data_IF_811840240094
#
_entry.id   IF_811840240094
#
_cell.length_a   1.000
_cell.length_b   1.000
_cell.length_c   1.000
_cell.angle_alpha   90.00
_cell.angle_beta   90.00
_cell.angle_gamma   90.00
#
_symmetry.space_group_name_H-M   'P 1'
#
loop_
_entity.id
_entity.type
_entity.pdbx_description
1 polymer ?
#
# COMPACT_ATOMS: atom_id res chain seq x y z
N UNK A 1 13.51 -6.29 -17.22
CA UNK A 1 13.13 -5.31 -17.06
C UNK A 1 12.33 -4.40 -17.34
N UNK A 2 10.87 -4.93 -16.11
CA UNK A 2 9.63 -4.90 -16.98
C UNK A 2 8.99 -3.50 -16.01
N UNK A 3 8.48 -2.48 -17.09
CA UNK A 3 8.21 -1.27 -15.99
C UNK A 3 7.01 -1.57 -15.02
N UNK A 4 7.88 -1.02 -14.21
CA UNK A 4 6.97 -1.20 -12.93
C UNK A 4 6.14 0.56 -12.56
N UNK A 5 5.13 1.04 -13.70
CA UNK A 5 4.48 2.23 -13.16
C UNK A 5 4.10 2.13 -11.96
N UNK A 6 5.27 3.61 -11.16
CA UNK A 6 5.10 4.17 -10.21
C UNK A 6 4.59 5.35 -10.27
N UNK A 7 3.45 5.78 -9.40
CA UNK A 7 2.55 7.23 -9.29
C UNK A 7 2.51 7.77 -8.02
N UNK A 8 1.92 8.88 -8.06
CA UNK A 8 1.09 9.12 -6.82
C UNK A 8 -0.34 9.35 -7.02
N UNK A 9 -1.13 9.16 -6.10
CA UNK A 9 -2.66 9.44 -6.32
C UNK A 9 -3.33 9.69 -4.52
N UNK A 10 -4.29 10.69 -4.81
CA UNK A 10 -4.98 11.27 -3.61
C UNK A 10 -5.84 10.51 -3.07
N UNK A 11 -6.04 9.54 -1.84
CA UNK A 11 -6.92 8.94 -1.16
C UNK A 11 -7.22 9.70 -0.17
N UNK A 12 -8.92 10.02 -0.05
CA UNK A 12 -9.22 10.71 1.77
C UNK A 12 -8.05 11.66 2.15
N UNK A 13 -7.53 12.88 0.81
CA UNK A 13 -7.13 14.26 0.96
C UNK A 13 -5.77 13.84 1.55
N UNK A 14 -5.14 12.79 1.23
CA UNK A 14 -3.76 12.31 1.22
C UNK A 14 -3.02 11.64 -0.05
N UNK A 15 -1.84 12.40 -0.37
CA UNK A 15 -1.11 11.79 -1.21
C UNK A 15 -0.16 10.38 -1.16
N UNK A 16 -1.12 9.52 -1.84
CA UNK A 16 0.01 8.24 -1.48
C UNK A 16 0.47 7.44 -2.41
N UNK A 17 1.53 7.17 -2.91
CA UNK A 17 2.32 6.72 -3.73
C UNK A 17 2.69 5.40 -3.57
N UNK A 18 1.92 4.90 -5.35
CA UNK A 18 1.29 3.83 -5.97
C UNK A 18 2.43 2.77 -7.12
N UNK A 19 2.56 1.37 -6.59
CA UNK A 19 3.08 0.75 -7.80
C UNK A 19 1.51 0.06 -8.94
N UNK A 20 2.32 -0.34 -9.79
CA UNK A 20 1.41 -0.99 -10.54
C UNK A 20 2.59 -2.33 -10.66
N UNK A 21 1.99 -3.28 -10.29
CA UNK A 21 2.17 -4.70 -9.85
C UNK A 21 1.40 -5.45 -10.47
N UNK A 22 1.42 -6.14 -11.76
CA UNK A 22 1.07 -7.34 -13.01
C UNK A 22 -0.42 -6.96 -12.84
N UNK A 23 -0.15 -5.15 -13.32
CA UNK A 23 -1.87 -4.45 -13.86
C UNK A 23 -2.84 -4.39 -12.76
N UNK A 24 -2.28 -4.54 -11.32
CA UNK A 24 -2.63 -3.89 -9.93
C UNK A 24 -2.29 -3.30 -9.35
N UNK A 25 -3.11 -1.60 -9.11
CA UNK A 25 -2.30 -0.80 -8.30
C UNK A 25 -2.36 -1.05 -6.65
N UNK A 26 -0.91 -1.04 -6.17
CA UNK A 26 -0.93 -1.33 -5.20
C UNK A 26 -0.44 0.00 -4.47
N UNK A 27 -0.76 0.63 -3.19
CA UNK A 27 -0.05 1.59 -2.21
C UNK A 27 0.75 0.72 -1.35
N UNK A 28 1.83 1.70 -0.79
CA UNK A 28 2.79 1.72 0.12
C UNK A 28 2.18 1.76 1.82
N UNK A 29 1.85 0.36 1.64
CA UNK A 29 1.04 0.01 3.10
C UNK A 29 1.75 1.00 4.58
N UNK A 30 3.13 1.28 4.13
CA UNK A 30 3.66 2.22 4.93
C UNK A 30 3.08 3.59 5.43
N UNK A 31 2.58 4.18 4.47
CA UNK A 31 2.48 5.44 3.88
C UNK A 31 0.62 5.64 4.23
N UNK A 32 0.05 4.32 3.77
CA UNK A 32 -1.24 4.01 4.18
C UNK A 32 -1.17 4.25 5.88
N UNK A 33 -0.75 3.47 6.50
CA UNK A 33 -0.59 3.50 8.10
C UNK A 33 -0.63 4.90 8.61
N UNK A 34 0.55 5.29 8.15
CA UNK A 34 0.94 6.63 8.61
C UNK A 34 0.32 7.89 8.30
N UNK A 35 -0.52 7.71 6.96
CA UNK A 35 -1.29 9.38 6.96
C UNK A 35 -2.84 8.88 6.88
N UNK A 36 -3.12 7.67 6.24
CA UNK A 36 -4.85 7.19 6.21
C UNK A 36 -5.26 7.14 7.78
N UNK A 37 -4.43 5.73 8.40
CA UNK A 37 -4.86 5.10 9.43
C UNK A 37 -4.08 5.71 10.52
N UNK A 38 -3.42 6.77 11.13
CA UNK A 38 -2.44 7.55 11.78
C UNK A 38 -3.54 7.24 13.29
N UNK A 39 -4.56 7.17 13.34
CA UNK A 39 -5.00 7.35 14.51
C UNK A 39 -6.08 5.81 14.89
N UNK A 40 -5.34 4.82 13.97
CA UNK A 40 -6.19 3.45 14.23
C UNK A 40 -4.40 2.67 14.75
N UNK A 41 -4.64 2.13 16.00
CA UNK A 41 -3.28 0.83 16.01
C UNK A 41 -3.35 0.41 14.93
N UNK A 42 -1.84 0.04 14.63
CA UNK A 42 -1.39 -1.00 13.61
C UNK A 42 -1.70 -2.47 13.89
N UNK A 43 -2.43 -2.98 14.86
CA UNK A 43 -2.36 -4.32 15.62
C UNK A 43 -4.01 -4.56 15.22
N UNK A 44 -4.94 -3.36 15.30
CA UNK A 44 -5.97 -3.56 14.86
C UNK A 44 -6.16 -3.59 14.03
N UNK A 45 -6.07 -2.67 12.54
CA UNK A 45 -5.62 -2.50 10.83
C UNK A 45 -4.86 -3.88 10.87
N UNK A 46 -4.06 -4.67 11.26
CA UNK A 46 -3.72 -5.60 10.89
C UNK A 46 -4.73 -7.11 11.32
N UNK A 47 -5.74 -6.74 12.18
CA UNK A 47 -6.67 -7.92 12.63
C UNK A 47 -7.59 -7.45 11.50
N UNK A 48 -8.09 -6.50 10.92
CA UNK A 48 -8.88 -6.26 10.04
C UNK A 48 -8.59 -6.71 8.55
N UNK A 49 -6.96 -6.44 8.10
CA UNK A 49 -6.85 -7.09 6.97
C UNK A 49 -7.02 -8.44 6.89
N UNK A 50 -6.41 -9.48 7.80
CA UNK A 50 -6.77 -10.51 8.28
C UNK A 50 -8.15 -11.41 7.99
N UNK A 51 -8.94 -10.07 8.78
CA UNK A 51 -10.22 -10.69 8.65
C UNK A 51 -11.17 -10.35 7.07
N UNK A 52 -10.42 -8.94 6.49
CA UNK A 52 -10.85 -8.96 5.46
C UNK A 52 -10.43 -9.84 4.13
N UNK A 53 -9.45 -10.78 4.75
CA UNK A 53 -8.55 -11.90 3.74
C UNK A 53 -7.95 -10.76 2.99
N UNK A 54 -7.36 -9.73 2.85
CA UNK A 54 -6.54 -8.84 2.19
C UNK A 54 -5.48 -9.30 2.33
N UNK A 55 -5.11 -9.73 0.46
CA UNK A 55 -3.56 -10.06 0.37
C UNK A 55 -2.39 -8.80 0.32
N UNK A 56 -1.56 -9.29 1.11
CA UNK A 56 -0.39 -7.68 1.20
C UNK A 56 0.47 -8.67 -0.04
N UNK A 57 1.03 -7.86 -0.94
CA UNK A 57 2.14 -8.09 -1.52
C UNK A 57 3.01 -7.75 -0.49
N UNK A 58 4.31 -8.63 -0.48
CA UNK A 58 5.47 -8.01 -0.13
C UNK A 58 6.53 -7.67 -1.22
N UNK A 59 6.61 -6.48 -1.41
CA UNK A 59 7.71 -6.03 -2.42
C UNK A 59 9.04 -6.63 -2.22
N UNK A 60 9.33 -7.05 -3.74
CA UNK A 60 10.78 -7.41 -3.44
C UNK A 60 12.03 -6.52 -3.77
N UNK A 61 13.20 -6.58 -3.58
CA UNK A 61 13.82 -5.25 -3.59
C UNK A 61 13.78 -4.78 -5.00
N UNK A 62 13.31 -4.81 -6.32
CA UNK A 62 13.41 -4.00 -7.44
C UNK A 62 12.19 -3.41 -7.38
N UNK A 63 10.79 -3.58 -6.44
CA UNK A 63 9.76 -2.64 -6.25
C UNK A 63 10.12 -1.95 -5.01
N UNK A 64 10.84 -1.92 -4.59
CA UNK A 64 11.20 -1.05 -3.46
C UNK A 64 12.17 -0.16 -3.56
N UNK A 65 13.18 -0.02 -5.07
CA UNK A 65 13.84 0.41 -5.28
C UNK A 65 13.10 1.72 -6.45
#
# INVERSE_FOLDING_TARGET
MGDLKSGFEEVDGVRLGYLIIKGKQMFALSQVFTDLLKNIPRTTVHKRMDHLKVKKHHCDLEELR
#
